data_IF_582404776520
#
_entry.id   IF_582404776520
#
_cell.length_a   1.000
_cell.length_b   1.000
_cell.length_c   1.000
_cell.angle_alpha   90.00
_cell.angle_beta   90.00
_cell.angle_gamma   90.00
#
_symmetry.space_group_name_H-M   'P 1'
#
loop_
_entity.id
_entity.type
_entity.pdbx_description
1 polymer ?
#
# COMPACT_ATOMS: atom_id res chain seq x y z
N UNK A 1 20.31 -15.14 6.35
CA UNK A 1 19.41 -14.99 6.86
C UNK A 1 20.27 -13.46 8.12
N UNK A 2 20.99 -13.52 9.01
CA UNK A 2 21.66 -13.05 10.19
C UNK A 2 22.38 -11.87 9.11
N UNK A 3 22.75 -11.46 8.51
CA UNK A 3 23.59 -10.37 7.21
C UNK A 3 22.78 -9.76 7.09
N UNK A 4 21.33 -10.18 5.48
CA UNK A 4 20.20 -9.58 5.81
C UNK A 4 19.64 -8.63 6.72
N UNK A 5 19.15 -9.27 7.81
CA UNK A 5 18.40 -9.11 8.97
C UNK A 5 18.91 -7.81 9.53
N UNK A 6 20.33 -8.04 9.72
CA UNK A 6 21.38 -6.83 10.57
C UNK A 6 21.37 -5.34 9.70
N UNK A 7 21.18 -5.74 8.18
CA UNK A 7 20.99 -4.90 6.97
C UNK A 7 19.53 -4.12 6.97
N UNK A 8 18.55 -4.43 6.86
CA UNK A 8 16.87 -4.28 6.86
C UNK A 8 16.90 -3.41 8.32
N UNK A 9 17.02 -4.01 9.48
CA UNK A 9 16.84 -3.33 10.60
C UNK A 9 16.59 -2.16 10.54
N UNK A 10 17.38 -1.35 10.60
CA UNK A 10 17.07 0.18 10.90
C UNK A 10 16.32 0.48 10.12
N UNK A 11 15.85 0.26 9.10
CA UNK A 11 14.47 0.91 8.22
C UNK A 11 13.60 0.15 9.10
N UNK A 12 13.10 -0.31 9.59
CA UNK A 12 11.81 -0.77 10.55
C UNK A 12 11.89 -0.44 11.68
N UNK A 13 12.51 0.64 12.16
CA UNK A 13 12.31 1.28 13.43
C UNK A 13 11.88 2.58 13.71
N UNK A 14 11.09 2.77 14.67
CA UNK A 14 9.50 3.77 14.36
C UNK A 14 9.87 4.88 14.15
N UNK A 15 11.31 5.48 14.31
CA UNK A 15 11.57 7.18 13.02
C UNK A 15 11.15 6.63 12.10
N UNK A 16 11.77 5.90 11.14
CA UNK A 16 11.55 5.68 9.86
C UNK A 16 10.47 5.26 9.35
N UNK A 17 9.79 4.17 10.52
CA UNK A 17 8.41 3.85 10.28
C UNK A 17 7.41 5.19 10.16
N UNK A 18 7.44 6.40 11.04
CA UNK A 18 7.20 8.13 11.00
C UNK A 18 7.27 8.62 9.77
N UNK A 19 8.54 8.27 9.41
CA UNK A 19 8.88 9.26 7.56
C UNK A 19 7.98 8.35 7.05
N UNK A 20 7.91 7.23 6.47
CA UNK A 20 6.73 6.61 5.86
C UNK A 20 5.11 6.54 6.48
N UNK A 21 4.98 7.23 6.97
CA UNK A 21 3.93 7.49 7.35
C UNK A 21 2.59 8.18 6.10
N UNK A 22 3.13 9.19 5.92
CA UNK A 22 2.50 9.84 4.81
C UNK A 22 2.32 9.18 3.26
N UNK A 23 3.23 8.64 2.94
CA UNK A 23 3.16 7.84 2.07
C UNK A 23 2.05 6.65 2.28
N UNK A 24 1.93 6.46 3.23
CA UNK A 24 0.70 5.11 3.96
C UNK A 24 -0.36 5.55 3.65
N UNK A 25 -0.80 6.76 4.65
CA UNK A 25 -2.00 7.89 4.53
C UNK A 25 -2.10 7.71 3.44
N UNK A 26 -1.72 8.32 1.83
CA UNK A 26 -2.38 8.63 0.51
C UNK A 26 -2.78 7.53 0.12
N UNK A 27 -1.88 6.07 -0.03
CA UNK A 27 -2.42 4.69 -0.43
C UNK A 27 -3.65 4.09 0.01
N UNK A 28 -3.68 4.53 2.18
CA UNK A 28 -5.00 4.26 2.43
C UNK A 28 -6.60 5.57 2.24
N UNK A 29 -5.51 6.77 1.13
CA UNK A 29 -6.78 7.31 0.85
C UNK A 29 -7.44 6.58 -0.22
N UNK A 30 -6.36 6.89 -1.28
CA UNK A 30 -7.07 5.78 -2.65
C UNK A 30 -7.46 4.55 -2.46
N UNK A 31 -7.10 3.60 -1.61
CA UNK A 31 -8.13 2.40 -1.30
C UNK A 31 -9.26 2.82 -0.98
N UNK A 32 -9.39 3.80 0.13
CA UNK A 32 -11.22 4.35 0.58
C UNK A 32 -12.02 4.68 -0.71
N UNK A 33 -11.24 5.68 -1.71
CA UNK A 33 -11.81 6.13 -3.03
C UNK A 33 -11.95 5.11 -3.71
N UNK A 34 -11.24 3.75 -3.98
CA UNK A 34 -11.32 2.58 -4.83
C UNK A 34 -13.00 2.06 -4.26
N UNK A 35 -13.04 1.80 -3.48
CA UNK A 35 -13.83 1.17 -2.24
C UNK A 35 -15.49 1.54 -3.00
N UNK A 36 -15.45 3.34 -2.52
CA UNK A 36 -16.45 3.81 -2.91
C UNK A 36 -16.79 4.00 -4.06
N UNK A 37 -16.13 4.57 -5.12
CA UNK A 37 -16.03 3.95 -6.53
C UNK A 37 -16.79 2.59 -6.55
N UNK A 38 -16.76 1.32 -6.00
CA UNK A 38 -16.90 0.43 -6.16
C UNK A 38 -18.45 -0.17 -5.85
N UNK A 39 -18.45 0.57 -4.49
CA UNK A 39 -20.25 0.73 -3.79
C UNK A 39 -21.16 1.52 -5.25
N UNK A 40 -20.53 2.39 -5.82
CA UNK A 40 -21.40 3.00 -6.63
C UNK A 40 -21.86 2.18 -7.84
N UNK A 41 -21.35 1.34 -8.08
CA UNK A 41 -22.06 0.36 -8.90
C UNK A 41 -22.19 -1.07 -8.82
N UNK A 42 -22.16 -1.67 -7.22
CA UNK A 42 -22.04 -3.13 -6.77
C UNK A 42 -22.72 -3.11 -5.16
N UNK A 43 -23.32 -3.16 -4.72
CA UNK A 43 -24.02 -3.43 -3.14
C UNK A 43 -22.89 -4.47 -2.16
N UNK A 44 -22.11 -4.86 -3.01
CA UNK A 44 -21.40 -5.88 -2.31
C UNK A 44 -19.24 -6.01 -3.27
N UNK A 45 -18.80 -5.60 -2.37
CA UNK A 45 -17.73 -5.39 -2.99
C UNK A 45 -16.20 -6.73 -2.46
N UNK A 46 -15.76 -7.07 -3.53
CA UNK A 46 -14.48 -8.38 -2.93
C UNK A 46 -13.64 -7.51 -2.53
N UNK A 47 -13.45 -7.57 -1.42
CA UNK A 47 -11.96 -6.58 -0.55
C UNK A 47 -10.81 -7.39 -0.75
N UNK A 48 -10.91 -8.74 -1.21
CA UNK A 48 -9.46 -9.43 -1.08
C UNK A 48 -9.10 -9.30 -2.27
N UNK A 49 -9.00 -8.65 -3.59
CA UNK A 49 -7.70 -7.90 -4.26
C UNK A 49 -7.98 -6.80 -4.35
N UNK A 50 -8.23 -5.56 -3.11
CA UNK A 50 -8.56 -4.31 -2.94
C UNK A 50 -6.99 -4.64 -1.84
N UNK A 51 -6.73 -5.45 -0.94
CA UNK A 51 -6.15 -5.24 0.04
C UNK A 51 -4.95 -5.89 -0.46
N UNK A 52 -5.03 -6.95 -1.35
CA UNK A 52 -3.64 -6.81 -2.05
C UNK A 52 -3.32 -5.86 -2.67
N UNK A 53 -3.65 -5.11 -3.48
CA UNK A 53 -3.35 -3.66 -4.32
C UNK A 53 -2.60 -2.90 -3.10
N UNK A 54 -3.79 -2.98 -1.79
CA UNK A 54 -3.19 -1.91 -1.33
C UNK A 54 -1.93 -2.32 -0.25
N UNK A 55 -1.18 -3.56 -0.10
CA UNK A 55 -0.16 -4.34 0.51
C UNK A 55 0.59 -3.96 -0.67
N UNK A 56 0.34 -4.12 -1.57
CA UNK A 56 1.57 -3.90 -3.31
C UNK A 56 1.60 -2.42 -3.15
N UNK A 57 0.91 -1.79 -3.33
CA UNK A 57 1.10 -0.52 -2.83
C UNK A 57 2.12 0.66 -2.27
N UNK A 58 1.92 0.04 -1.17
CA UNK A 58 2.13 0.75 0.37
C UNK A 58 3.71 -0.29 0.24
N UNK A 59 4.08 -0.93 -0.43
CA UNK A 59 5.19 -1.45 -0.07
C UNK A 59 6.40 -0.61 -1.49
N UNK A 60 5.25 -0.43 -2.71
CA UNK A 60 6.03 -0.02 -3.99
C UNK A 60 6.05 1.12 -3.40
N UNK A 61 5.88 2.16 -2.99
CA UNK A 61 5.60 3.47 -2.40
C UNK A 61 7.01 3.96 -1.62
N UNK A 62 6.17 3.08 -0.51
CA UNK A 62 7.61 3.18 0.42
C UNK A 62 8.92 2.55 0.59
N UNK A 63 9.25 1.67 -0.36
CA UNK A 63 10.28 0.78 -0.66
C UNK A 63 11.01 1.51 -1.59
N UNK A 64 10.32 1.84 -2.77
CA UNK A 64 11.00 2.28 -3.95
C UNK A 64 10.65 3.24 -4.67
N UNK A 65 9.64 3.89 -3.86
CA UNK A 65 8.99 5.32 -4.20
C UNK A 65 7.94 5.47 -5.72
N UNK A 66 7.88 4.07 -5.74
CA UNK A 66 6.97 4.04 -7.09
C UNK A 66 5.28 3.82 -6.62
N UNK A 67 4.73 4.34 -7.37
CA UNK A 67 3.25 4.94 -7.38
C UNK A 67 2.69 4.16 -8.27
N UNK A 68 2.16 2.90 -8.08
CA UNK A 68 1.00 2.28 -8.85
C UNK A 68 -0.26 2.55 -9.33
N UNK A 69 -1.30 2.59 -8.31
CA UNK A 69 -2.17 2.71 -8.39
C UNK A 69 -3.21 1.51 -8.31
N UNK A 70 -2.54 0.49 -8.02
CA UNK A 70 -3.01 -1.06 -8.41
C UNK A 70 -4.53 -1.05 -8.52
N UNK A 71 -5.58 -0.32 -7.84
CA UNK A 71 -7.10 -0.19 -7.15
C UNK A 71 -7.37 0.04 -8.38
N UNK A 72 -7.06 0.99 -9.27
CA UNK A 72 -7.56 1.24 -10.87
C UNK A 72 -7.12 0.48 -11.83
N UNK A 73 -5.92 0.41 -11.60
CA UNK A 73 -4.62 -0.57 -12.80
C UNK A 73 -3.84 -1.82 -12.06
N UNK A 74 -5.10 -3.05 -12.33
CA UNK A 74 -4.30 -3.53 -11.12
C UNK A 74 -3.83 -4.64 -12.46
N UNK A 75 -3.33 -4.51 -13.77
CA UNK A 75 -2.17 -4.76 -14.80
C UNK A 75 -1.02 -4.18 -15.09
N UNK A 76 -0.91 -3.49 -14.19
CA UNK A 76 0.08 -2.18 -14.54
C UNK A 76 1.46 -2.98 -14.86
#
# INVERSE_FOLDING_TARGET
WKTMRKALTPTFTSGKLKNMFLNMHNVADEFIDAIQERLETNDVVDMKPLFQALSLDTIANCAFGVHTNSFKHPNN
#
